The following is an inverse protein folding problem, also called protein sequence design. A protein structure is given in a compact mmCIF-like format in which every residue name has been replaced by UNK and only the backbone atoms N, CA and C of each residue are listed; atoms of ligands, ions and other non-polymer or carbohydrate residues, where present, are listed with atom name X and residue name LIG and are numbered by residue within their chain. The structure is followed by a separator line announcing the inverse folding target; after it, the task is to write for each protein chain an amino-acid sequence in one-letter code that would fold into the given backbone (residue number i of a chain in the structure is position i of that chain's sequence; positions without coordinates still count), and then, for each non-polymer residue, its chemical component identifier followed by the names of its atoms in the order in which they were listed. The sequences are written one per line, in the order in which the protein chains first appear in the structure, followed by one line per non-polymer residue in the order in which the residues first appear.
data_IF_182048688526
#
_entry.id   IF_182048688526
#
_cell.length_a   1.000
_cell.length_b   1.000
_cell.length_c   1.000
_cell.angle_alpha   90.00
_cell.angle_beta   90.00
_cell.angle_gamma   90.00
#
_symmetry.space_group_name_H-M   'P 1'
#
loop_
_entity.id
_entity.type
_entity.pdbx_description
1 polymer ?
#
# COMPACT_ATOMS: atom_id res chain seq x y z
N UNK A 1 2.55 -20.99 -23.51
CA UNK A 1 3.01 -20.27 -23.19
C UNK A 1 4.93 -21.02 -22.84
N UNK A 2 5.42 -19.62 -23.10
CA UNK A 2 6.74 -19.43 -22.51
C UNK A 2 6.76 -19.23 -21.27
N UNK A 3 7.75 -20.12 -20.24
CA UNK A 3 7.79 -19.03 -18.92
C UNK A 3 8.79 -18.27 -18.83
N UNK A 4 8.43 -17.31 -18.22
CA UNK A 4 9.62 -15.59 -18.73
C UNK A 4 10.19 -15.71 -16.96
N UNK A 5 11.32 -15.92 -16.79
CA UNK A 5 11.77 -15.85 -14.92
C UNK A 5 12.55 -14.49 -14.78
N UNK A 6 11.77 -13.65 -13.85
CA UNK A 6 12.25 -12.49 -13.26
C UNK A 6 13.78 -12.89 -12.85
N UNK A 7 14.85 -12.28 -12.97
CA UNK A 7 16.06 -12.16 -12.17
C UNK A 7 16.75 -10.83 -11.94
N UNK A 8 16.09 -9.93 -12.29
CA UNK A 8 16.31 -8.42 -11.36
C UNK A 8 15.64 -7.99 -10.23
N UNK A 9 15.90 -8.65 -9.06
CA UNK A 9 15.76 -8.64 -7.99
C UNK A 9 16.60 -7.40 -7.14
N UNK A 10 17.41 -7.34 -7.54
CA UNK A 10 18.46 -5.79 -7.06
C UNK A 10 17.70 -4.93 -7.64
N UNK A 11 17.00 -4.53 -8.82
CA UNK A 11 16.50 -3.17 -9.18
C UNK A 11 14.98 -3.07 -8.54
N UNK A 12 14.57 -4.21 -8.72
CA UNK A 12 13.04 -4.11 -8.19
C UNK A 12 12.27 -5.50 -7.59
N UNK A 13 11.22 -5.86 -7.27
CA UNK A 13 10.70 -6.87 -6.53
C UNK A 13 9.58 -6.67 -7.09
N UNK A 14 8.77 -8.04 -6.93
CA UNK A 14 7.00 -7.75 -7.06
C UNK A 14 6.68 -7.55 -5.68
N UNK A 15 5.54 -7.16 -5.81
CA UNK A 15 4.70 -6.85 -4.62
C UNK A 15 3.85 -7.66 -4.02
N UNK A 16 4.13 -8.35 -2.89
CA UNK A 16 3.16 -9.99 -2.63
C UNK A 16 1.80 -9.51 -2.32
N UNK A 17 0.98 -10.44 -2.53
CA UNK A 17 -0.38 -10.16 -2.89
C UNK A 17 -1.35 -9.83 -1.35
N UNK A 18 -0.57 -10.04 -0.33
CA UNK A 18 -0.94 -9.53 0.89
C UNK A 18 -0.30 -8.52 1.12
N UNK A 19 0.90 -7.70 0.40
CA UNK A 19 0.85 -5.89 0.87
C UNK A 19 0.07 -5.29 -0.01
N UNK A 20 -0.12 -5.83 -1.43
CA UNK A 20 -1.02 -5.09 -1.97
C UNK A 20 -2.90 -4.96 -1.70
N UNK A 21 -3.16 -6.62 -1.12
CA UNK A 21 -4.43 -6.53 -0.17
C UNK A 21 -5.01 -5.86 0.85
N UNK A 22 -3.64 -5.39 1.27
CA UNK A 22 -4.16 -4.31 2.74
C UNK A 22 -3.85 -2.80 2.05
N UNK A 23 -3.30 -2.81 1.22
CA UNK A 23 -3.18 -0.88 0.28
C UNK A 23 -4.19 -0.89 -0.67
N UNK A 24 -5.04 -2.08 -1.04
CA UNK A 24 -6.26 -1.32 -1.87
C UNK A 24 -7.07 -0.68 -0.42
N UNK A 25 -7.60 -1.03 0.74
CA UNK A 25 -8.38 -0.75 1.42
C UNK A 25 -7.98 1.09 1.48
N UNK A 26 -6.79 1.66 1.29
CA UNK A 26 -6.70 3.10 1.12
C UNK A 26 -6.88 3.67 -0.06
N UNK A 27 -6.53 2.72 -0.42
CA UNK A 27 -7.71 3.34 -2.36
C UNK A 27 -8.85 3.04 -2.89
N UNK A 28 -9.34 2.39 -2.06
CA UNK A 28 -11.00 2.41 -2.24
C UNK A 28 -11.85 2.89 -0.70
N UNK A 29 -11.21 2.84 0.64
CA UNK A 29 -12.41 3.08 1.72
C UNK A 29 -11.78 4.33 2.06
N UNK A 30 -10.36 4.02 2.50
CA UNK A 30 -9.24 5.07 3.44
C UNK A 30 -8.94 5.88 2.39
N UNK A 31 -9.07 6.68 1.25
CA UNK A 31 -8.78 7.60 1.16
C UNK A 31 -8.25 8.85 1.48
N UNK A 32 -9.04 8.90 2.74
CA UNK A 32 -8.49 10.61 2.76
C UNK A 32 -6.97 11.42 3.10
N UNK A 33 -6.63 12.54 3.20
CA UNK A 33 -5.57 13.19 3.20
C UNK A 33 -5.49 13.03 4.48
N UNK A 34 -4.56 11.97 4.70
CA UNK A 34 -3.75 12.13 6.82
C UNK A 34 -3.95 13.45 7.25
N UNK A 35 -3.23 14.24 6.47
CA UNK A 35 -3.41 15.48 7.14
C UNK A 35 -4.41 16.40 7.11
N UNK A 36 -5.68 16.24 6.68
CA UNK A 36 -6.86 16.73 6.86
C UNK A 36 -7.07 16.79 8.48
N UNK A 37 -8.03 17.84 9.12
CA UNK A 37 -8.84 17.98 10.83
C UNK A 37 -9.84 16.54 10.30
N UNK A 38 -10.56 16.24 9.53
CA UNK A 38 -11.46 15.36 9.93
C UNK A 38 -11.35 13.91 10.57
N UNK A 39 -12.43 13.65 11.22
CA UNK A 39 -12.20 12.38 11.97
C UNK A 39 -11.79 10.94 11.06
N UNK A 40 -12.30 11.20 9.42
CA UNK A 40 -12.12 9.94 9.09
C UNK A 40 -10.52 9.91 8.54
N UNK A 41 -9.71 11.12 8.66
CA UNK A 41 -8.76 11.16 8.38
C UNK A 41 -7.73 10.38 9.23
N UNK A 42 -8.14 10.12 10.91
CA UNK A 42 -7.23 9.96 11.67
C UNK A 42 -6.64 8.90 11.22
N UNK A 43 -7.76 7.40 10.66
CA UNK A 43 -7.37 6.18 10.48
C UNK A 43 -5.90 6.16 9.46
N UNK A 44 -5.68 7.35 8.53
CA UNK A 44 -5.13 7.34 7.43
C UNK A 44 -3.55 7.83 8.18
N UNK A 45 -3.80 8.50 9.06
CA UNK A 45 -2.63 9.27 9.41
C UNK A 45 -1.83 8.01 10.52
N UNK A 46 -2.75 7.54 11.16
CA UNK A 46 -2.02 6.48 12.01
C UNK A 46 -1.19 4.99 11.42
N UNK A 47 -2.06 4.88 10.29
CA UNK A 47 -1.23 3.75 9.12
C UNK A 47 -0.35 4.58 8.88
N UNK A 48 -0.10 5.86 8.32
CA UNK A 48 1.43 6.36 7.81
C UNK A 48 2.30 6.36 8.94
N UNK A 49 1.88 6.67 10.23
CA UNK A 49 2.38 6.51 11.46
C UNK A 49 3.23 4.85 11.36
N UNK A 50 2.22 4.07 11.67
CA UNK A 50 2.61 2.60 12.38
C UNK A 50 4.20 1.72 10.31
N UNK A 51 3.49 2.69 9.22
CA UNK A 51 4.50 2.18 8.30
C UNK A 51 5.67 2.96 8.33
N UNK A 52 6.10 3.60 9.02
CA UNK A 52 7.58 4.47 8.88
C UNK A 52 8.13 3.43 10.19
#
# INVERSE_FOLDING_TARGET
MKRSIYMDYAATTFVRQGVLDEMMLYFKENFANPSSLYSFSEINKSAIKLAR
#
